data_IF_002007885878
#
_entry.id   IF_002007885878
#
_cell.length_a   1.000
_cell.length_b   1.000
_cell.length_c   1.000
_cell.angle_alpha   90.00
_cell.angle_beta   90.00
_cell.angle_gamma   90.00
#
_symmetry.space_group_name_H-M   'P 1'
#
loop_
_entity.id
_entity.type
_entity.pdbx_description
1 polymer ?
#
# COMPACT_ATOMS: atom_id res chain seq x y z
N UNK A 1 0.54 14.97 -12.85
CA UNK A 1 -0.99 15.06 -12.44
C UNK A 1 -1.41 15.78 -13.81
N UNK A 2 -2.57 15.47 -14.72
CA UNK A 2 -3.54 15.95 -15.52
C UNK A 2 -4.47 16.28 -15.19
N UNK A 3 -5.14 17.82 -15.31
CA UNK A 3 -6.71 18.14 -14.71
C UNK A 3 -6.56 18.51 -15.62
N UNK A 4 -7.93 18.65 -16.22
CA UNK A 4 -8.58 20.11 -17.38
C UNK A 4 -7.08 20.39 -18.26
N UNK A 5 -6.21 19.81 -18.82
CA UNK A 5 -5.55 20.31 -19.54
C UNK A 5 -4.34 20.80 -18.86
N UNK A 6 -4.00 20.71 -18.00
CA UNK A 6 -2.94 21.27 -16.75
C UNK A 6 -2.15 20.42 -16.07
N UNK A 7 -0.94 20.21 -16.36
CA UNK A 7 -0.48 19.03 -15.84
C UNK A 7 0.39 19.89 -14.18
N UNK A 8 0.68 19.16 -13.11
CA UNK A 8 1.28 19.78 -12.08
C UNK A 8 2.16 18.66 -11.72
N UNK A 9 3.95 19.55 -12.09
CA UNK A 9 5.10 19.20 -12.08
C UNK A 9 5.50 19.85 -10.84
N UNK A 10 6.54 18.19 -10.08
CA UNK A 10 7.01 18.79 -8.74
C UNK A 10 8.02 17.88 -8.87
N UNK A 11 9.38 18.84 -8.63
CA UNK A 11 10.94 19.02 -9.02
C UNK A 11 11.30 18.91 -7.24
N UNK A 12 12.17 17.51 -7.06
CA UNK A 12 12.61 17.28 -5.97
C UNK A 12 13.95 17.41 -6.35
N UNK A 13 14.91 18.81 -5.75
CA UNK A 13 16.23 18.49 -6.21
C UNK A 13 17.02 17.98 -5.19
N UNK A 14 18.02 17.62 -5.76
CA UNK A 14 19.13 16.54 -4.65
C UNK A 14 19.61 17.49 -3.66
N UNK A 15 19.68 16.75 -1.85
CA UNK A 15 19.95 17.42 -0.98
C UNK A 15 18.99 18.38 -0.47
N UNK A 16 17.85 18.58 -1.16
CA UNK A 16 16.83 20.20 -0.52
C UNK A 16 15.48 19.35 -0.27
N UNK A 17 15.36 19.87 0.88
CA UNK A 17 13.67 19.18 1.81
C UNK A 17 13.14 20.75 0.96
N UNK A 18 12.93 20.93 -0.06
CA UNK A 18 11.97 22.25 -0.81
C UNK A 18 11.85 21.38 -1.93
N UNK A 19 10.46 21.24 -2.27
CA UNK A 19 10.32 21.00 -3.51
C UNK A 19 9.61 22.24 -4.83
N UNK A 20 9.88 21.90 -5.48
CA UNK A 20 9.41 23.25 -6.40
C UNK A 20 8.40 22.45 -7.26
N UNK A 21 6.95 23.41 -7.07
CA UNK A 21 5.62 23.03 -8.03
C UNK A 21 5.46 24.03 -9.18
N UNK A 22 5.23 23.33 -10.35
CA UNK A 22 4.94 24.21 -11.23
C UNK A 22 3.60 23.56 -11.84
N UNK A 23 2.42 24.59 -12.29
CA UNK A 23 1.89 24.36 -13.35
C UNK A 23 2.01 24.42 -14.75
N UNK A 24 2.01 23.64 -15.51
CA UNK A 24 2.28 23.46 -16.99
C UNK A 24 1.03 22.88 -17.60
N UNK A 25 1.14 23.23 -18.72
CA UNK A 25 0.67 22.67 -19.86
C UNK A 25 0.82 21.28 -20.09
N UNK A 26 -0.04 20.59 -20.73
CA UNK A 26 0.28 18.89 -20.69
C UNK A 26 2.34 18.56 -21.38
N UNK A 27 2.21 19.19 -22.80
CA UNK A 27 3.04 19.85 -23.34
C UNK A 27 4.13 20.07 -22.55
N UNK A 28 4.32 21.07 -22.51
CA UNK A 28 5.35 21.62 -21.68
C UNK A 28 6.13 21.30 -20.53
N UNK A 29 5.15 19.98 -19.82
CA UNK A 29 5.20 19.29 -18.41
C UNK A 29 5.99 18.13 -19.09
N UNK A 30 6.13 17.68 -20.33
CA UNK A 30 6.27 16.40 -21.16
C UNK A 30 7.75 17.20 -21.79
N UNK A 31 7.93 18.40 -22.49
CA UNK A 31 9.23 18.71 -22.93
C UNK A 31 10.07 18.87 -21.46
N UNK A 32 9.60 19.92 -20.43
CA UNK A 32 10.86 19.76 -19.43
C UNK A 32 10.73 18.82 -18.99
N UNK A 33 10.50 17.66 -18.99
CA UNK A 33 11.19 16.12 -18.12
C UNK A 33 11.45 15.11 -18.80
N UNK A 34 11.59 15.35 -20.59
CA UNK A 34 12.34 14.98 -21.71
C UNK A 34 13.60 15.36 -21.81
N UNK A 35 13.39 16.90 -21.63
CA UNK A 35 15.09 18.07 -21.58
C UNK A 35 15.40 17.81 -20.16
N UNK A 36 15.10 17.05 -19.06
CA UNK A 36 15.72 16.90 -17.55
C UNK A 36 16.61 15.19 -17.62
N UNK A 37 15.54 14.01 -18.18
CA UNK A 37 15.21 13.02 -18.00
C UNK A 37 15.11 12.53 -19.28
N UNK A 38 15.90 12.20 -20.48
CA UNK A 38 15.81 11.66 -21.58
C UNK A 38 15.10 10.03 -21.48
N UNK A 39 14.00 9.64 -22.47
CA UNK A 39 13.55 8.47 -22.30
C UNK A 39 14.03 8.18 -23.54
N UNK A 40 15.36 7.82 -23.98
CA UNK A 40 15.98 7.20 -24.96
C UNK A 40 16.67 6.05 -24.44
N UNK A 41 16.44 5.06 -25.44
CA UNK A 41 17.05 3.51 -25.60
C UNK A 41 16.46 2.91 -23.60
N UNK A 42 15.46 3.03 -23.82
CA UNK A 42 14.65 2.71 -22.01
C UNK A 42 14.56 1.43 -22.47
N UNK A 43 14.97 0.81 -21.15
CA UNK A 43 14.42 -1.21 -21.34
C UNK A 43 12.73 -0.71 -20.76
N UNK A 44 11.94 -1.36 -21.71
CA UNK A 44 10.39 -0.83 -20.51
C UNK A 44 10.05 -1.92 -20.48
N UNK A 45 9.15 -2.04 -19.46
CA UNK A 45 8.30 -3.17 -18.41
C UNK A 45 7.05 -2.86 -18.54
N UNK A 46 6.44 -4.06 -19.59
CA UNK A 46 4.45 -3.76 -19.40
C UNK A 46 3.84 -4.86 -18.56
N UNK A 47 3.83 -4.53 -16.86
CA UNK A 47 3.04 -5.45 -16.22
C UNK A 47 1.74 -6.20 -16.80
N UNK A 48 2.01 -7.74 -17.05
CA UNK A 48 0.54 -8.03 -17.13
C UNK A 48 -0.65 -8.00 -16.40
N UNK A 49 -1.67 -8.69 -16.58
CA UNK A 49 -2.91 -8.52 -16.21
C UNK A 49 -2.79 -8.89 -14.71
N UNK A 50 -2.36 -9.91 -14.44
CA UNK A 50 -2.41 -10.67 -13.43
C UNK A 50 -1.32 -10.09 -12.48
N UNK A 51 -0.38 -9.36 -12.57
CA UNK A 51 0.52 -8.73 -11.98
C UNK A 51 -0.20 -7.18 -11.56
N UNK A 52 -0.73 -6.75 -12.58
CA UNK A 52 -1.79 -5.16 -12.27
C UNK A 52 -2.70 -6.13 -11.44
N UNK A 53 -3.45 -6.76 -11.05
CA UNK A 53 -4.15 -7.41 -10.15
C UNK A 53 -3.83 -7.69 -8.50
N UNK A 54 -2.45 -8.10 -8.71
CA UNK A 54 -1.79 -8.10 -7.69
C UNK A 54 -1.41 -7.16 -6.63
N UNK A 55 -0.98 -6.13 -7.73
CA UNK A 55 -0.40 -4.71 -7.52
C UNK A 55 -1.50 -4.16 -6.82
N UNK A 56 -2.81 -4.30 -7.83
CA UNK A 56 -4.49 -3.54 -6.70
C UNK A 56 -4.82 -4.09 -5.82
N UNK A 57 -4.52 -5.61 -5.36
CA UNK A 57 -4.66 -6.25 -4.49
C UNK A 57 -3.89 -5.69 -2.91
N UNK A 58 -2.60 -5.50 -3.45
CA UNK A 58 -1.60 -5.13 -2.55
C UNK A 58 -1.79 -3.80 -2.15
N UNK A 59 -2.02 -3.11 -2.93
CA UNK A 59 -2.45 -1.24 -2.73
C UNK A 59 -3.12 -0.93 -2.40
N UNK A 60 -4.22 -2.17 -1.83
CA UNK A 60 -5.66 -1.51 -1.06
C UNK A 60 -5.20 -1.16 0.05
N UNK A 61 -5.74 0.19 0.24
CA UNK A 61 -5.36 0.63 1.92
C UNK A 61 -6.69 1.43 1.85
N UNK A 62 -7.13 0.62 2.93
CA UNK A 62 -8.67 0.88 3.89
C UNK A 62 -9.29 2.04 4.10
N UNK A 63 -8.02 2.40 5.05
CA UNK A 63 -8.54 3.81 6.23
C UNK A 63 -8.36 4.99 4.92
N UNK A 64 -7.62 5.48 4.12
CA UNK A 64 -7.13 5.97 2.97
C UNK A 64 -8.64 5.72 1.99
N UNK A 65 -8.93 5.02 1.47
CA UNK A 65 -10.23 5.01 1.11
C UNK A 65 -11.82 5.11 1.76
N UNK A 66 -11.74 5.16 2.95
CA UNK A 66 -12.36 5.50 4.02
C UNK A 66 -12.91 6.90 3.87
N UNK A 67 -11.70 7.72 4.13
CA UNK A 67 -11.42 9.22 4.05
C UNK A 67 -11.97 9.61 2.70
N UNK A 68 -11.54 9.47 1.95
CA UNK A 68 -11.89 9.43 0.05
C UNK A 68 -13.69 9.76 0.05
N UNK A 69 -14.10 8.21 0.11
CA UNK A 69 -15.53 8.13 0.46
C UNK A 69 -16.18 8.77 1.12
N UNK A 70 -15.87 9.41 2.58
CA UNK A 70 -16.84 9.87 3.25
C UNK A 70 -16.82 11.71 2.73
N UNK A 71 -15.44 12.06 2.04
CA UNK A 71 -14.94 13.43 1.44
C UNK A 71 -16.13 13.32 -0.23
N UNK A 72 -16.34 12.27 -0.54
CA UNK A 72 -17.14 12.25 -1.69
C UNK A 72 -18.24 12.32 -1.41
N UNK A 73 -19.36 11.78 -0.65
CA UNK A 73 -20.45 11.83 -0.05
C UNK A 73 -20.62 13.35 0.32
N UNK A 74 -19.54 14.32 1.00
CA UNK A 74 -19.68 14.75 1.98
C UNK A 74 -19.99 16.27 0.45
N UNK A 75 -19.03 16.34 -0.79
CA UNK A 75 -19.45 17.15 -1.50
C UNK A 75 -20.22 16.62 -2.87
N UNK A 76 -20.95 15.68 -2.61
CA UNK A 76 -21.88 15.02 -3.50
C UNK A 76 -23.21 16.25 -3.15
N UNK A 77 -22.91 16.35 -1.48
CA UNK A 77 -24.32 17.27 -0.96
C UNK A 77 -25.18 17.79 -1.51
N UNK A 78 -24.14 18.99 -2.16
CA UNK A 78 -25.14 20.27 -3.07
C UNK A 78 -26.13 19.56 -4.54
N UNK A 79 -25.24 18.21 -4.55
CA UNK A 79 -25.63 17.93 -6.05
C UNK A 79 -26.87 16.72 -5.58
N UNK A 80 -26.85 16.00 -4.82
CA UNK A 80 -27.71 15.37 -4.34
C UNK A 80 -27.92 15.66 -2.71
N UNK A 81 -29.00 15.87 -2.49
CA UNK A 81 -29.25 16.49 -0.46
C UNK A 81 -29.07 15.33 -0.20
N UNK A 82 -29.59 13.91 -0.53
CA UNK A 82 -30.14 12.92 0.48
C UNK A 82 -28.74 11.73 -0.45
N UNK A 83 -27.80 12.20 -0.16
CA UNK A 83 -26.97 11.36 -0.85
C UNK A 83 -26.30 10.47 0.60
N UNK A 84 -26.34 10.83 1.46
CA UNK A 84 -25.91 10.19 3.06
C UNK A 84 -27.14 9.31 3.28
N UNK A 85 -28.00 9.60 3.04
CA UNK A 85 -29.56 8.81 3.81
C UNK A 85 -29.78 7.63 2.64
N UNK A 86 -29.54 7.68 1.59
CA UNK A 86 -29.65 6.64 0.72
C UNK A 86 -28.03 5.70 0.12
N UNK A 87 -27.31 6.04 0.85
CA UNK A 87 -25.81 5.27 0.59
C UNK A 87 -26.28 4.78 2.30
N UNK A 88 -26.21 5.16 3.38
CA UNK A 88 -27.36 4.25 4.50
C UNK A 88 -27.90 3.19 4.75
N UNK A 89 -29.05 3.89 3.58
CA UNK A 89 -30.17 2.81 3.35
C UNK A 89 -29.82 1.51 2.58
N UNK A 90 -28.76 1.84 1.56
CA UNK A 90 -28.13 0.40 0.66
C UNK A 90 -27.23 -0.27 2.01
N UNK A 91 -26.57 0.59 2.79
CA UNK A 91 -25.74 0.18 3.39
C UNK A 91 -26.53 -1.03 4.40
N UNK A 92 -27.83 -0.39 5.05
CA UNK A 92 -28.73 -1.40 5.58
C UNK A 92 -29.68 -2.27 5.36
N UNK A 93 -29.56 -2.52 4.28
CA UNK A 93 -30.43 -3.45 3.17
C UNK A 93 -29.55 -4.66 2.83
N UNK A 94 -27.94 -4.29 3.01
CA UNK A 94 -26.61 -5.49 2.54
C UNK A 94 -26.97 -5.54 3.81
N UNK A 95 -26.72 -4.98 5.31
CA UNK A 95 -26.53 -5.44 6.16
C UNK A 95 -27.40 -6.57 6.89
N UNK A 96 -28.17 -5.92 6.58
CA UNK A 96 -30.07 -6.75 6.92
C UNK A 96 -29.97 -8.14 6.37
N UNK A 97 -29.63 -8.11 5.54
CA UNK A 97 -29.63 -9.35 4.16
C UNK A 97 -28.28 -10.35 4.94
N UNK A 98 -26.92 -9.77 5.21
CA UNK A 98 -26.09 -10.16 5.92
C UNK A 98 -26.50 -10.78 7.43
N UNK A 99 -27.02 -10.24 7.98
CA UNK A 99 -28.19 -10.70 9.36
C UNK A 99 -28.65 -11.76 9.10
N UNK A 100 -29.23 -12.36 7.99
CA UNK A 100 -29.80 -13.37 8.64
C UNK A 100 -28.73 -15.07 8.36
N UNK A 101 -27.93 -14.52 8.42
CA UNK A 101 -26.62 -15.25 8.91
C UNK A 101 -25.76 -15.10 9.83
N UNK A 102 -25.34 -14.02 10.72
CA UNK A 102 -24.79 -13.00 11.27
C UNK A 102 -25.54 -12.05 12.14
N UNK A 103 -25.00 -12.34 13.55
CA UNK A 103 -25.26 -11.22 14.37
C UNK A 103 -25.42 -9.94 13.17
N UNK A 104 -26.38 -8.80 13.53
CA UNK A 104 -26.50 -7.87 13.14
C UNK A 104 -25.15 -6.59 13.52
N UNK A 105 -25.02 -6.33 14.63
CA UNK A 105 -23.28 -5.73 14.36
C UNK A 105 -22.37 -6.38 13.92
N UNK A 106 -22.33 -7.77 13.75
CA UNK A 106 -21.23 -8.47 12.85
C UNK A 106 -21.29 -8.44 11.10
N UNK A 107 -22.73 -7.93 10.80
CA UNK A 107 -23.33 -8.04 9.53
C UNK A 107 -22.86 -7.33 8.81
N UNK A 108 -23.04 -6.01 9.96
CA UNK A 108 -22.92 -4.23 9.95
C UNK A 108 -21.36 -3.89 9.67
N UNK A 109 -20.14 -4.81 10.30
CA UNK A 109 -18.85 -4.52 9.94
C UNK A 109 -18.63 -5.39 9.03
N UNK A 110 -18.42 -6.33 8.37
CA UNK A 110 -18.50 -7.20 7.12
C UNK A 110 -19.06 -6.58 6.12
N UNK A 111 -20.39 -5.76 5.60
CA UNK A 111 -20.83 -5.04 5.13
C UNK A 111 -19.94 -4.22 4.11
N UNK A 112 -19.84 -2.91 5.68
CA UNK A 112 -18.87 -1.86 5.80
C UNK A 112 -17.21 -1.89 5.04
N UNK A 113 -16.90 -3.32 6.23
CA UNK A 113 -15.65 -3.61 5.19
C UNK A 113 -15.42 -4.17 4.01
N UNK A 114 -16.26 -4.77 3.61
CA UNK A 114 -16.47 -5.17 2.41
C UNK A 114 -16.32 -4.17 1.55
N UNK A 115 -17.21 -3.29 1.46
CA UNK A 115 -17.61 -1.72 0.60
C UNK A 115 -16.15 -1.39 0.76
N UNK A 116 -15.62 -1.04 1.77
CA UNK A 116 -14.18 0.20 1.66
C UNK A 116 -13.30 -0.85 1.13
N UNK A 117 -13.19 -2.60 1.16
CA UNK A 117 -12.20 -3.25 0.44
C UNK A 117 -12.97 -2.86 -0.86
N UNK A 118 -13.81 -3.16 -1.80
CA UNK A 118 -14.52 -3.02 -3.02
C UNK A 118 -13.61 -2.19 -3.67
N UNK A 119 -13.99 -1.02 -3.11
CA UNK A 119 -13.88 0.82 -3.11
C UNK A 119 -12.13 0.95 -2.92
N UNK A 120 -11.32 0.64 -2.77
CA UNK A 120 -10.16 0.75 -2.41
C UNK A 120 -9.50 -0.21 -3.29
N UNK A 121 -10.01 -1.53 -3.92
CA UNK A 121 -10.07 -2.59 -5.02
C UNK A 121 -9.56 -1.63 -6.46
N UNK A 122 -10.97 -1.25 -6.17
CA UNK A 122 -11.38 -0.25 -7.50
C UNK A 122 -10.07 0.99 -7.65
N UNK A 123 -9.82 1.91 -6.69
CA UNK A 123 -8.87 2.70 -6.58
C UNK A 123 -7.57 2.17 -7.05
N UNK A 124 -7.03 1.19 -6.63
CA UNK A 124 -5.51 0.48 -6.66
C UNK A 124 -5.64 -0.01 -8.06
N UNK A 125 -6.57 -0.46 -8.26
CA UNK A 125 -6.55 -0.86 -9.51
C UNK A 125 -6.55 0.20 -11.08
N UNK A 126 -7.23 1.39 -10.61
CA UNK A 126 -7.09 2.65 -11.20
C UNK A 126 -6.00 3.15 -11.66
N UNK A 127 -5.15 3.12 -10.11
CA UNK A 127 -3.82 3.92 -10.07
C UNK A 127 -3.35 2.56 -11.28
N UNK A 128 -3.16 1.83 -10.81
CA UNK A 128 -2.66 0.86 -11.48
C UNK A 128 -2.49 0.78 -13.20
N UNK A 129 -3.61 1.16 -13.54
CA UNK A 129 -4.12 1.29 -15.02
C UNK A 129 -2.99 1.56 -15.70
N UNK A 130 -2.59 1.63 -17.09
CA UNK A 130 -1.89 1.54 -18.04
C UNK A 130 -0.18 1.55 -17.50
N UNK A 131 0.03 1.07 -16.61
CA UNK A 131 1.46 1.08 -15.66
C UNK A 131 2.20 0.48 -16.40
N UNK A 132 3.35 1.35 -16.47
CA UNK A 132 4.28 1.18 -17.40
C UNK A 132 5.81 1.71 -16.40
N UNK A 133 7.22 0.49 -16.25
CA UNK A 133 8.13 1.49 -16.05
C UNK A 133 9.09 0.88 -16.66
N UNK A 134 10.01 1.57 -17.01
CA UNK A 134 11.27 1.91 -17.73
C UNK A 134 12.36 2.24 -17.31
N UNK A 135 13.79 1.36 -17.51
CA UNK A 135 14.40 1.85 -17.10
C UNK A 135 15.62 2.51 -17.88
N UNK A 136 16.49 3.78 -17.84
CA UNK A 136 17.64 4.31 -19.04
C UNK A 136 18.97 3.64 -18.02
N UNK A 137 20.00 4.06 -18.71
CA UNK A 137 21.29 4.17 -17.83
C UNK A 137 21.26 4.57 -16.88
N UNK A 138 20.75 6.27 -16.45
CA UNK A 138 21.09 6.83 -15.81
C UNK A 138 19.54 7.34 -15.04
N UNK A 139 19.00 6.74 -15.20
CA UNK A 139 17.18 6.95 -14.63
C UNK A 139 16.18 5.96 -14.71
N UNK A 140 15.46 5.96 -13.52
CA UNK A 140 14.23 5.03 -13.76
C UNK A 140 13.07 5.71 -13.87
N UNK A 141 12.37 5.29 -14.11
CA UNK A 141 10.93 5.70 -14.91
C UNK A 141 9.77 5.31 -14.51
N UNK A 142 8.48 5.76 -14.22
CA UNK A 142 6.95 4.41 -14.25
C UNK A 142 6.02 5.94 -14.41
N UNK A 143 5.12 5.42 -15.10
CA UNK A 143 3.90 5.94 -15.61
C UNK A 143 2.87 5.04 -15.22
N UNK A 144 1.69 5.90 -15.14
CA UNK A 144 0.54 4.73 -14.69
C UNK A 144 -0.63 5.69 -14.27
N UNK A 145 -2.15 5.13 -14.31
CA UNK A 145 -3.23 5.82 -13.91
C UNK A 145 -3.70 6.04 -14.76
N UNK A 146 -5.49 5.68 -14.70
CA UNK A 146 -6.95 5.42 -15.01
C UNK A 146 -7.49 7.03 -15.45
N UNK A 147 -7.79 7.83 -14.16
CA UNK A 147 -8.67 9.15 -14.61
C UNK A 147 -6.99 10.01 -13.53
N UNK A 148 -6.15 10.00 -13.21
CA UNK A 148 -5.27 10.58 -12.45
C UNK A 148 -3.92 9.78 -12.96
N UNK A 149 -3.51 10.30 -14.30
CA UNK A 149 -2.33 9.86 -14.82
C UNK A 149 -1.22 10.65 -14.45
N UNK A 150 -0.27 9.84 -14.09
CA UNK A 150 1.17 9.85 -13.46
C UNK A 150 2.03 9.93 -14.34
N UNK A 151 3.35 10.49 -14.08
CA UNK A 151 4.46 10.31 -14.20
C UNK A 151 5.91 10.63 -13.46
N UNK A 152 6.73 9.41 -12.80
CA UNK A 152 7.64 9.91 -12.18
C UNK A 152 9.07 9.50 -12.96
N UNK A 153 9.95 10.43 -12.74
CA UNK A 153 11.28 9.83 -13.20
C UNK A 153 12.56 10.24 -12.41
N UNK A 154 13.21 8.89 -11.85
CA UNK A 154 14.17 9.58 -10.77
C UNK A 154 15.75 8.79 -11.23
N UNK A 155 16.55 9.86 -11.06
CA UNK A 155 18.11 9.66 -10.84
C UNK A 155 18.61 8.26 -10.35
N UNK A 156 19.00 7.51 -11.03
CA UNK A 156 19.62 6.05 -10.34
C UNK A 156 21.29 6.31 -9.28
N UNK A 157 21.87 7.64 -9.64
CA UNK A 157 22.68 8.08 -8.66
C UNK A 157 22.38 8.63 -7.32
N UNK A 158 21.04 9.15 -7.46
CA UNK A 158 20.47 9.46 -5.98
C UNK A 158 19.26 8.53 -5.24
N UNK A 159 19.41 6.83 -5.58
CA UNK A 159 18.59 6.00 -5.59
C UNK A 159 18.98 5.55 -4.16
N UNK A 160 18.37 5.68 -2.91
CA UNK A 160 18.61 5.78 -1.58
C UNK A 160 18.10 4.17 -1.34
N UNK A 161 17.03 3.94 -1.73
CA UNK A 161 16.81 2.40 -1.30
C UNK A 161 15.56 1.74 -1.83
N UNK A 162 15.83 0.58 -2.28
CA UNK A 162 14.58 0.26 -2.50
C UNK A 162 13.58 -0.99 -1.35
N UNK A 163 12.81 -0.78 -1.81
CA UNK A 163 11.91 -1.42 -0.12
C UNK A 163 10.84 -2.78 -0.88
N UNK A 164 11.07 -4.02 -0.28
CA UNK A 164 10.05 -4.56 -0.78
C UNK A 164 8.98 -5.01 0.30
N UNK A 165 8.02 -4.66 0.12
CA UNK A 165 6.90 -5.01 1.02
C UNK A 165 5.98 -6.21 0.64
N UNK A 166 6.50 -7.34 2.08
CA UNK A 166 5.55 -8.74 2.45
C UNK A 166 4.74 -8.28 3.23
N UNK A 167 3.76 -8.91 2.78
CA UNK A 167 2.21 -8.80 3.90
C UNK A 167 2.00 -10.53 3.79
N UNK A 168 0.45 -10.55 4.27
CA UNK A 168 0.20 -12.18 4.43
C UNK A 168 -0.46 -12.14 3.08
N UNK A 169 -0.99 -11.12 2.58
CA UNK A 169 -1.78 -11.53 1.01
C UNK A 169 -0.35 -11.91 0.19
N UNK A 170 1.07 -10.91 -0.23
CA UNK A 170 1.90 -10.82 -1.13
C UNK A 170 2.16 -12.58 -0.84
N UNK A 171 2.36 -13.15 0.55
CA UNK A 171 2.52 -14.53 0.54
C UNK A 171 1.49 -15.43 0.12
N UNK A 172 0.67 -14.98 0.20
CA UNK A 172 -0.20 -15.87 -0.51
C UNK A 172 -0.35 -15.93 -1.96
N UNK A 173 -0.31 -14.89 -2.56
CA UNK A 173 -0.04 -14.57 -3.83
C UNK A 173 1.34 -14.76 -4.62
N UNK A 174 2.27 -15.13 -3.74
CA UNK A 174 3.67 -15.33 -4.19
C UNK A 174 4.57 -14.72 -4.91
N UNK A 175 3.99 -13.05 -4.46
CA UNK A 175 4.29 -11.83 -4.84
C UNK A 175 4.68 -10.84 -4.04
N UNK A 176 5.51 -9.82 -4.13
CA UNK A 176 5.70 -8.41 -3.28
C UNK A 176 5.60 -7.02 -4.32
N UNK A 177 5.02 -6.20 -3.67
CA UNK A 177 5.24 -5.20 -4.31
C UNK A 177 6.60 -4.38 -3.56
N UNK A 178 7.26 -3.56 -4.82
CA UNK A 178 8.58 -3.00 -4.88
C UNK A 178 8.26 -2.00 -4.91
N UNK A 179 9.10 -0.98 -4.30
CA UNK A 179 9.30 0.45 -4.50
C UNK A 179 10.37 1.24 -4.02
N UNK A 180 10.73 2.28 -4.66
CA UNK A 180 11.97 3.16 -5.40
C UNK A 180 12.19 4.34 -4.66
N UNK A 181 12.84 5.18 -3.89
CA UNK A 181 12.87 6.14 -3.23
C UNK A 181 14.29 6.52 -3.09
N UNK A 182 14.41 7.95 -3.40
CA UNK A 182 15.50 8.82 -3.50
C UNK A 182 15.80 9.78 -2.32
N UNK A 183 16.82 9.66 -1.51
CA UNK A 183 17.04 10.29 -0.11
C UNK A 183 15.49 10.53 0.57
N UNK A 184 15.83 11.50 1.19
CA UNK A 184 14.25 11.93 1.96
C UNK A 184 13.15 12.68 1.50
N UNK A 185 13.26 12.88 0.33
CA UNK A 185 12.22 13.20 -0.63
C UNK A 185 11.33 12.09 -1.25
N UNK A 186 10.37 12.45 -0.81
CA UNK A 186 8.89 11.68 -1.44
C UNK A 186 8.25 11.90 -2.18
N UNK A 187 8.14 11.20 -3.69
CA UNK A 187 7.62 9.98 -3.72
C UNK A 187 8.03 8.95 -3.76
N UNK A 188 7.44 7.90 -2.78
CA UNK A 188 7.87 6.45 -3.64
C UNK A 188 7.65 6.11 -5.32
N UNK A 189 8.59 5.64 -5.56
CA UNK A 189 8.17 4.90 -7.13
C UNK A 189 7.28 3.87 -6.85
N UNK A 190 6.56 3.29 -7.40
CA UNK A 190 6.54 2.33 -7.47
C UNK A 190 6.90 0.89 -8.47
N UNK A 191 7.53 -0.02 -8.76
CA UNK A 191 8.05 -0.65 -9.34
C UNK A 191 7.40 -1.69 -9.82
N UNK A 192 6.50 -2.45 -9.51
CA UNK A 192 5.88 -3.52 -9.65
C UNK A 192 5.58 -4.37 -8.09
N UNK A 193 5.65 -5.76 -8.78
CA UNK A 193 4.79 -7.11 -8.09
C UNK A 193 6.02 -7.91 -8.84
N UNK A 194 7.21 -7.75 -7.76
CA UNK A 194 8.44 -9.05 -7.76
C UNK A 194 7.52 -10.05 -7.29
N UNK A 195 8.02 -11.11 -8.46
CA UNK A 195 8.20 -12.50 -8.25
C UNK A 195 9.56 -13.53 -8.05
N UNK A 196 9.41 -14.23 -7.01
CA UNK A 196 10.45 -14.92 -6.59
C UNK A 196 11.28 -15.37 -8.07
N UNK A 197 12.61 -15.17 -7.95
CA UNK A 197 13.09 -15.95 -9.74
C UNK A 197 12.55 -15.20 -10.83
N UNK A 198 12.22 -13.90 -10.84
CA UNK A 198 12.15 -13.15 -11.78
C UNK A 198 13.01 -12.26 -12.13
N UNK A 199 13.65 -12.42 -13.20
CA UNK A 199 14.90 -11.88 -13.84
C UNK A 199 14.97 -10.14 -14.15
N UNK A 200 13.60 -9.66 -13.87
CA UNK A 200 13.54 -8.68 -14.14
C UNK A 200 13.55 -7.42 -13.19
N UNK A 201 13.84 -7.95 -11.95
CA UNK A 201 14.14 -6.72 -10.60
C UNK A 201 16.04 -6.46 -11.08
N UNK A 202 16.52 -7.66 -11.38
CA UNK A 202 17.70 -7.53 -11.75
C UNK A 202 17.90 -6.37 -12.92
N UNK A 203 17.12 -6.63 -13.68
CA UNK A 203 17.38 -5.79 -14.92
C UNK A 203 16.85 -4.20 -14.57
N UNK A 204 16.10 -3.89 -14.36
CA UNK A 204 15.72 -2.76 -13.73
C UNK A 204 16.34 -1.78 -12.36
N UNK A 205 17.16 -3.06 -11.36
CA UNK A 205 17.85 -2.39 -10.62
C UNK A 205 19.41 -3.28 -10.53
N UNK A 206 20.22 -3.14 -11.18
CA UNK A 206 21.18 -3.84 -11.50
C UNK A 206 22.06 -4.08 -10.14
N UNK A 207 22.50 -4.68 -9.49
CA UNK A 207 23.23 -4.89 -8.15
C UNK A 207 22.55 -5.08 -6.65
N UNK A 208 21.26 -4.86 -7.32
CA UNK A 208 20.01 -5.26 -5.88
C UNK A 208 20.05 -6.43 -5.64
N UNK A 209 20.63 -7.39 -4.98
CA UNK A 209 20.29 -8.74 -4.62
C UNK A 209 20.06 -8.98 -3.29
N UNK A 210 18.98 -10.16 -3.68
CA UNK A 210 17.96 -10.08 -2.42
C UNK A 210 18.89 -10.63 -0.92
N UNK A 211 18.41 -10.47 -0.13
CA UNK A 211 19.43 -10.79 0.98
C UNK A 211 18.98 -12.27 1.20
N UNK A 212 20.26 -13.24 2.00
CA UNK A 212 20.21 -14.11 2.12
C UNK A 212 19.19 -14.63 3.17
N UNK A 213 18.72 -16.18 3.21
CA UNK A 213 17.60 -17.03 3.36
C UNK A 213 18.13 -16.66 4.90
N UNK A 214 19.05 -16.65 5.37
CA UNK A 214 19.25 -16.27 6.89
C UNK A 214 19.70 -15.37 7.01
N UNK A 215 19.13 -14.47 8.58
CA UNK A 215 19.05 -13.39 8.83
C UNK A 215 20.68 -13.97 10.22
N UNK A 216 21.40 -12.71 9.56
CA UNK A 216 22.41 -12.77 10.87
C UNK A 216 21.56 -12.42 12.48
N UNK A 217 21.86 -13.04 13.75
CA UNK A 217 21.23 -12.78 14.66
C UNK A 217 21.91 -11.90 14.76
N UNK A 218 20.40 -10.96 15.55
CA UNK A 218 20.89 -9.33 16.21
C UNK A 218 20.60 -10.12 17.66
N UNK A 219 21.53 -9.79 18.32
CA UNK A 219 21.90 -10.55 19.69
C UNK A 219 21.19 -9.17 20.39
N UNK A 220 19.92 -9.56 21.34
CA UNK A 220 19.45 -8.65 22.03
C UNK A 220 18.03 -7.88 21.67
N UNK A 221 17.29 -9.25 20.86
CA UNK A 221 15.56 -8.68 20.67
C UNK A 221 14.77 -8.85 21.50
N UNK A 222 14.55 -7.63 21.90
CA UNK A 222 13.41 -7.11 22.58
C UNK A 222 12.00 -7.69 22.68
N UNK A 223 11.93 -8.65 22.92
CA UNK A 223 10.38 -9.74 22.93
C UNK A 223 8.87 -8.53 23.43
N UNK A 224 9.37 -7.93 24.22
CA UNK A 224 8.29 -7.48 24.60
C UNK A 224 8.19 -6.07 23.64
N UNK A 225 8.97 -5.36 23.06
CA UNK A 225 8.89 -4.33 22.38
C UNK A 225 8.03 -4.98 20.73
N UNK A 226 8.14 -6.16 20.61
CA UNK A 226 7.29 -6.79 19.40
C UNK A 226 5.67 -7.25 19.73
N UNK A 227 5.66 -7.67 20.84
CA UNK A 227 4.47 -8.39 21.58
C UNK A 227 3.58 -7.58 22.00
N UNK A 228 4.13 -6.41 22.87
CA UNK A 228 2.93 -5.56 23.91
C UNK A 228 1.99 -4.83 23.10
N UNK A 229 2.48 -4.27 21.57
CA UNK A 229 1.40 -3.41 21.00
C UNK A 229 0.18 -4.13 20.49
N UNK A 230 0.35 -5.53 20.32
CA UNK A 230 -0.64 -6.06 19.60
C UNK A 230 -1.27 -7.70 20.78
N UNK A 231 -0.45 -7.59 21.74
CA UNK A 231 -0.63 -8.29 22.72
C UNK A 231 -1.65 -7.91 24.18
N UNK A 232 -1.66 -6.13 24.51
CA UNK A 232 -2.37 -5.93 25.39
C UNK A 232 -3.63 -5.64 25.11
N UNK A 233 -4.22 -5.31 23.67
CA UNK A 233 -5.26 -5.24 23.47
C UNK A 233 -5.81 -6.42 22.66
N UNK A 234 -5.29 -7.50 22.53
CA UNK A 234 -5.80 -8.83 22.62
C UNK A 234 -6.50 -9.72 23.77
N UNK A 235 -5.13 -9.01 24.56
CA UNK A 235 -5.59 -9.52 26.28
C UNK A 235 -6.97 -8.90 26.59
N UNK A 236 -6.81 -7.72 26.80
CA UNK A 236 -8.14 -6.93 26.88
C UNK A 236 -9.40 -7.19 26.39
N UNK A 237 -9.35 -7.29 25.19
CA UNK A 237 -10.35 -8.22 23.78
C UNK A 237 -10.98 -9.50 24.62
N UNK A 238 -10.41 -10.07 24.97
CA UNK A 238 -10.38 -11.70 25.60
C UNK A 238 -11.05 -11.43 26.88
N UNK A 239 -10.82 -10.32 27.66
CA UNK A 239 -11.37 -10.11 28.68
C UNK A 239 -12.86 -9.61 28.64
N UNK A 240 -12.83 -8.65 27.76
CA UNK A 240 -13.79 -7.89 27.41
C UNK A 240 -15.39 -8.86 27.06
N UNK A 241 -14.62 -9.68 26.14
CA UNK A 241 -15.38 -10.71 25.33
C UNK A 241 -15.99 -11.91 26.37
N UNK A 242 -15.19 -12.42 27.53
CA UNK A 242 -15.46 -13.33 28.39
C UNK A 242 -16.62 -12.30 29.30
N UNK A 243 -16.58 -11.41 29.77
CA UNK A 243 -17.31 -10.01 30.69
C UNK A 243 -18.60 -10.48 29.94
N UNK A 244 -18.64 -9.80 28.53
CA UNK A 244 -19.88 -9.57 27.58
C UNK A 244 -20.69 -10.85 27.42
N UNK A 245 -20.02 -12.58 27.65
CA UNK A 245 -20.42 -13.04 27.07
C UNK A 245 -22.32 -13.09 28.27
N UNK A 246 -21.79 -12.72 29.53
CA UNK A 246 -22.59 -12.80 30.86
C UNK A 246 -23.49 -11.57 31.15
N UNK A 247 -23.01 -10.24 30.17
CA UNK A 247 -23.25 -9.38 30.67
C UNK A 247 -24.46 -8.32 29.61
N UNK A 248 -23.61 -8.62 28.15
CA UNK A 248 -24.20 -8.29 27.24
C UNK A 248 -23.93 -9.26 25.73
N UNK A 249 -24.34 -10.63 26.00
CA UNK A 249 -24.10 -11.28 25.13
C UNK A 249 -24.67 -11.19 23.69
N UNK A 250 -24.84 -9.60 23.09
CA UNK A 250 -24.82 -9.44 21.45
C UNK A 250 -23.54 -9.21 21.32
N UNK A 251 -22.88 -8.60 22.26
CA UNK A 251 -21.22 -7.79 21.63
C UNK A 251 -20.31 -8.75 21.63
N UNK A 252 -20.65 -9.91 22.14
CA UNK A 252 -19.76 -11.24 22.09
C UNK A 252 -19.01 -11.78 21.10
N UNK A 253 -19.87 -11.79 19.63
CA UNK A 253 -19.32 -11.99 18.57
C UNK A 253 -18.48 -10.82 18.14
N UNK A 254 -19.35 -10.06 18.09
CA UNK A 254 -18.55 -8.84 17.45
C UNK A 254 -17.12 -8.60 17.87
N UNK A 255 -16.90 -8.75 19.49
CA UNK A 255 -15.41 -8.94 20.61
C UNK A 255 -14.48 -10.15 20.16
N UNK A 256 -14.86 -10.90 19.84
CA UNK A 256 -14.72 -12.30 19.32
C UNK A 256 -13.95 -12.24 18.05
N UNK A 257 -14.47 -11.27 17.04
CA UNK A 257 -14.10 -10.67 15.77
C UNK A 257 -12.91 -10.40 15.65
N UNK A 258 -12.59 -9.09 16.78
CA UNK A 258 -11.61 -7.92 17.11
C UNK A 258 -10.68 -8.82 17.74
N UNK A 259 -10.93 -9.85 18.50
CA UNK A 259 -9.70 -10.59 19.60
C UNK A 259 -9.11 -11.26 18.29
N UNK A 260 -10.17 -12.25 16.74
CA UNK A 260 -9.45 -12.58 16.87
C UNK A 260 -8.39 -12.16 14.97
N UNK A 261 -8.71 -10.57 15.81
CA UNK A 261 -7.79 -9.87 14.35
C UNK A 261 -6.34 -9.50 15.26
N UNK A 262 -6.36 -9.23 16.74
CA UNK A 262 -5.62 -8.71 17.54
C UNK A 262 -4.50 -10.06 17.84
N UNK A 263 -5.04 -11.04 17.75
CA UNK A 263 -4.40 -12.66 17.56
C UNK A 263 -3.70 -13.16 16.50
N UNK A 264 -4.44 -12.63 15.20
CA UNK A 264 -3.66 -12.29 14.04
C UNK A 264 -2.18 -11.66 13.64
N UNK A 265 -2.68 -10.53 14.15
CA UNK A 265 -1.57 -9.18 14.55
C UNK A 265 -0.37 -10.05 15.43
N UNK A 266 -0.69 -10.67 16.38
CA UNK A 266 0.26 -11.31 17.56
C UNK A 266 1.29 -12.54 16.46
N UNK A 267 0.41 -13.00 15.73
CA UNK A 267 0.94 -14.17 15.09
C UNK A 267 1.93 -13.48 13.67
N UNK A 268 1.49 -11.94 13.00
CA UNK A 268 2.24 -11.50 12.92
C UNK A 268 3.87 -10.70 13.35
N UNK A 269 3.63 -10.81 14.62
CA UNK A 269 4.54 -10.09 15.48
C UNK A 269 5.63 -11.04 15.51
N UNK A 270 5.26 -11.70 16.06
CA UNK A 270 6.37 -13.58 16.14
C UNK A 270 6.85 -13.94 15.18
N UNK A 271 6.39 -13.46 13.69
CA UNK A 271 7.08 -14.08 12.34
C UNK A 271 7.91 -12.75 12.27
N UNK A 272 7.79 -11.40 12.33
CA UNK A 272 8.70 -10.49 12.10
C UNK A 272 9.87 -10.70 13.53
N UNK A 273 9.46 -10.58 14.67
CA UNK A 273 10.37 -10.72 15.54
C UNK A 273 11.20 -12.13 15.08
N UNK A 274 10.84 -13.01 14.91
CA UNK A 274 11.80 -13.73 14.23
C UNK A 274 12.55 -14.17 12.56
N UNK A 275 12.19 -13.22 11.85
CA UNK A 275 12.76 -13.39 10.70
C UNK A 275 13.28 -11.74 10.49
N UNK A 276 13.41 -10.93 11.63
CA UNK A 276 13.70 -9.49 11.39
C UNK A 276 15.51 -9.72 11.50
N UNK A 277 16.11 -8.75 10.80
CA UNK A 277 17.53 -9.21 10.73
C UNK A 277 18.46 -7.74 9.56
N UNK A 278 20.09 -7.86 9.61
CA UNK A 278 20.57 -6.92 9.32
C UNK A 278 21.74 -7.71 8.86
N UNK A 279 22.00 -7.06 7.25
CA UNK A 279 23.00 -7.82 6.48
C UNK A 279 23.94 -6.73 5.98
N UNK A 280 24.95 -6.79 5.80
CA UNK A 280 25.58 -5.79 4.99
C UNK A 280 26.51 -6.63 4.17
N UNK A 281 25.91 -6.50 2.91
CA UNK A 281 27.06 -7.60 1.74
C UNK A 281 27.45 -6.66 0.99
N UNK A 282 28.83 -6.40 0.35
CA UNK A 282 29.29 -5.60 -1.09
C UNK A 282 29.27 -4.35 -1.11
N UNK A 283 28.92 -3.89 0.55
CA UNK A 283 28.93 -2.22 0.95
C UNK A 283 27.73 -1.72 1.17
N UNK A 284 26.43 -2.92 0.65
CA UNK A 284 25.04 -2.54 0.68
C UNK A 284 24.19 -3.06 1.73
N UNK A 285 23.77 -2.65 2.67
CA UNK A 285 23.13 -2.83 3.48
C UNK A 285 21.31 -2.99 3.27
N UNK A 286 21.21 -4.31 3.59
CA UNK A 286 19.79 -5.02 3.39
C UNK A 286 19.38 -4.90 5.28
N UNK A 287 18.38 -4.37 5.20
CA UNK A 287 17.56 -4.46 6.74
C UNK A 287 15.99 -5.07 6.14
N UNK A 288 15.71 -5.85 6.81
CA UNK A 288 14.44 -6.74 7.20
C UNK A 288 13.71 -6.08 8.48
N UNK A 289 12.85 -5.49 8.35
CA UNK A 289 11.99 -5.25 9.67
C UNK A 289 10.22 -5.53 9.18
N UNK A 290 9.54 -5.71 10.10
CA UNK A 290 8.39 -5.54 10.45
C UNK A 290 7.07 -4.43 10.63
N UNK A 291 6.87 -3.69 9.78
CA UNK A 291 5.74 -2.84 10.48
C UNK A 291 4.51 -3.32 10.84
N UNK A 292 4.54 -3.01 11.73
CA UNK A 292 3.36 -3.10 12.62
C UNK A 292 1.80 -2.68 12.18
#
# INVERSE_FOLDING_TARGET
>A
YRLAGASRVVLYPAGQKRTLTLLLSAQNAQFLADRMMPRRDAVAHTPRGGEKLAFAVLGANGLSTLALLALAIRQSRPYVPDAQTAAFAHLNQLAAWAARWLPMGTAWLLVLGGVLFCASLVRSAAHAAHYTVWRTESHLGSRGGFVHRYEMRLALEHLSYADLRRSPATWALGCCPVFVTAGSCQPEIPLLVWREGSPFLQELLPGFALPPKAPVDTAGRSIPAYFLPAGIPCGLCLLLTAVSRYTLPALTVPLLVVTAMFAALLVGAYNGWRKEGIWLQNGRLTLRWQHG
#
